data_IF_415956514328
#
_entry.id   IF_415956514328
#
_cell.length_a   1.000
_cell.length_b   1.000
_cell.length_c   1.000
_cell.angle_alpha   90.00
_cell.angle_beta   90.00
_cell.angle_gamma   90.00
#
_symmetry.space_group_name_H-M   'P 1'
#
loop_
_entity.id
_entity.type
_entity.pdbx_description
1 polymer ?
#
# COMPACT_ATOMS: atom_id res chain seq x y z
N UNK A 1 27.98 -12.02 9.98
CA UNK A 1 26.67 -10.89 8.91
C UNK A 1 25.86 -10.66 9.86
N UNK A 2 24.84 -10.04 9.80
CA UNK A 2 23.37 -9.79 10.37
C UNK A 2 22.56 -9.94 8.98
N UNK A 3 21.50 -10.44 9.39
CA UNK A 3 20.44 -10.71 8.00
C UNK A 3 19.64 -9.30 8.31
N UNK A 4 20.02 -8.78 7.26
CA UNK A 4 19.25 -7.27 7.13
C UNK A 4 17.72 -7.47 6.65
N UNK A 5 17.16 -8.38 6.39
CA UNK A 5 15.80 -9.32 6.03
C UNK A 5 14.53 -8.60 6.58
N UNK A 6 14.86 -8.79 8.24
CA UNK A 6 13.40 -8.65 9.03
C UNK A 6 13.66 -7.13 9.15
N UNK A 7 14.56 -6.66 9.12
CA UNK A 7 14.42 -4.91 9.21
C UNK A 7 13.96 -4.24 7.76
N UNK A 8 14.48 -5.03 6.15
CA UNK A 8 13.70 -4.51 5.12
C UNK A 8 12.26 -4.77 4.93
N UNK A 9 11.89 -5.73 5.90
CA UNK A 9 10.42 -6.14 5.41
C UNK A 9 9.55 -5.24 6.33
N UNK A 10 9.90 -4.69 7.48
CA UNK A 10 9.06 -4.20 8.48
C UNK A 10 9.31 -2.56 7.97
N UNK A 11 10.88 -2.11 7.49
CA UNK A 11 10.84 -0.64 6.76
C UNK A 11 10.01 -0.28 5.61
N UNK A 12 10.07 -1.29 5.02
CA UNK A 12 9.33 -1.10 4.10
C UNK A 12 7.63 -1.67 3.75
N UNK A 13 7.21 -2.48 4.67
CA UNK A 13 6.06 -2.52 5.41
C UNK A 13 5.25 -1.31 6.05
N UNK A 14 6.32 -0.25 6.79
CA UNK A 14 5.88 0.87 7.27
C UNK A 14 5.43 1.69 6.44
N UNK A 15 6.39 1.93 5.29
CA UNK A 15 6.50 2.88 4.40
C UNK A 15 5.25 2.65 3.39
N UNK A 16 4.45 1.04 2.68
CA UNK A 16 3.29 0.68 2.67
C UNK A 16 2.51 1.34 3.27
N UNK A 17 1.99 1.02 4.30
CA UNK A 17 0.73 1.48 5.34
C UNK A 17 0.41 2.85 5.18
N UNK A 18 1.73 3.48 5.61
CA UNK A 18 1.76 5.46 5.21
C UNK A 18 1.65 5.91 4.55
N UNK A 19 2.11 4.99 3.24
CA UNK A 19 1.89 6.05 2.01
C UNK A 19 0.51 5.39 1.41
N UNK A 20 -0.17 4.23 1.77
CA UNK A 20 -1.61 3.72 1.81
C UNK A 20 -2.82 4.71 2.37
N UNK A 21 -2.50 5.17 3.60
CA UNK A 21 -3.04 5.92 4.31
C UNK A 21 -3.31 7.31 3.55
N UNK A 22 -1.99 7.99 3.12
CA UNK A 22 -1.53 9.50 2.75
C UNK A 22 -2.35 9.48 1.05
N UNK A 23 -1.97 8.05 0.69
CA UNK A 23 -2.58 8.18 -0.81
C UNK A 23 -4.28 8.17 -0.95
N UNK A 24 -4.89 7.40 -0.45
CA UNK A 24 -6.15 7.10 0.27
C UNK A 24 -6.88 8.31 0.47
N UNK A 25 -6.23 8.90 1.69
CA UNK A 25 -6.71 10.03 2.11
C UNK A 25 -6.54 11.12 1.09
N UNK A 26 -5.63 11.27 0.41
CA UNK A 26 -5.94 12.67 -0.48
C UNK A 26 -6.55 12.30 -1.64
N UNK A 27 -6.80 11.08 -2.59
CA UNK A 27 -8.03 10.61 -2.82
C UNK A 27 -9.44 10.98 -2.75
N UNK A 28 -9.84 10.28 -1.58
CA UNK A 28 -10.96 10.61 -0.84
C UNK A 28 -11.18 11.76 -0.98
N UNK A 29 -10.41 12.90 0.06
CA UNK A 29 -10.61 13.86 0.08
C UNK A 29 -10.72 15.26 -0.95
N UNK A 30 -10.36 14.67 -2.71
CA UNK A 30 -10.25 15.59 -3.82
C UNK A 30 -11.17 15.36 -4.38
N UNK A 31 -12.06 14.03 -4.31
CA UNK A 31 -13.24 13.50 -4.69
C UNK A 31 -14.32 13.08 -4.01
N UNK A 32 -14.26 13.90 -2.23
CA UNK A 32 -15.42 13.87 -1.46
C UNK A 32 -16.61 12.61 -0.76
N UNK A 33 -15.16 10.83 -1.20
CA UNK A 33 -15.16 9.75 -0.79
C UNK A 33 -15.61 9.79 0.58
N UNK A 34 -16.82 9.58 1.36
CA UNK A 34 -17.45 9.36 2.57
C UNK A 34 -16.68 10.09 3.88
N UNK A 35 -16.72 11.76 3.15
CA UNK A 35 -16.48 12.80 4.08
C UNK A 35 -15.55 12.71 5.10
N UNK A 36 -16.52 13.44 6.23
CA UNK A 36 -15.26 13.79 6.97
C UNK A 36 -14.98 13.04 8.53
N UNK A 37 -15.49 11.57 8.38
CA UNK A 37 -15.14 10.66 9.43
C UNK A 37 -13.89 9.97 8.99
N UNK A 38 -13.91 9.55 7.60
CA UNK A 38 -13.24 8.80 6.43
C UNK A 38 -11.26 8.84 7.51
N UNK A 39 -10.80 9.77 7.98
CA UNK A 39 -9.17 10.26 8.67
C UNK A 39 -9.29 8.84 9.65
N UNK A 40 -10.36 8.73 10.60
CA UNK A 40 -9.83 7.86 12.00
C UNK A 40 -10.22 6.53 11.17
N UNK A 41 -10.73 5.78 10.11
CA UNK A 41 -10.94 5.15 9.68
C UNK A 41 -9.55 4.29 8.85
N UNK A 42 -8.79 5.35 8.54
CA UNK A 42 -7.96 5.22 7.70
C UNK A 42 -6.79 4.95 8.72
N UNK A 43 -6.89 6.28 9.96
CA UNK A 43 -5.58 5.75 10.84
C UNK A 43 -5.83 4.14 11.98
N UNK A 44 -7.29 4.11 12.27
CA UNK A 44 -7.13 2.95 13.20
C UNK A 44 -7.45 2.18 12.51
N UNK A 45 -7.71 1.54 11.33
CA UNK A 45 -8.04 0.75 10.64
C UNK A 45 -7.24 0.38 9.08
N UNK A 46 -7.11 0.86 8.65
CA UNK A 46 -6.54 1.16 7.31
C UNK A 46 -4.69 0.87 7.71
N UNK A 47 -4.50 2.01 8.55
CA UNK A 47 -3.01 1.42 8.37
C UNK A 47 -2.66 0.42 9.27
N UNK A 48 -3.31 0.40 10.45
CA UNK A 48 -2.82 -1.56 11.16
C UNK A 48 -3.07 -2.88 9.66
N UNK A 49 -3.61 -2.91 9.57
CA UNK A 49 -4.44 -3.79 8.30
C UNK A 49 -3.22 -3.84 7.31
N UNK A 50 -3.21 -2.85 6.69
CA UNK A 50 -2.41 -2.99 5.95
C UNK A 50 -0.98 -2.99 6.16
N UNK A 51 -0.21 -2.50 7.05
CA UNK A 51 1.15 -2.79 7.64
C UNK A 51 1.03 -4.34 8.25
N UNK A 52 -0.02 -4.80 8.53
CA UNK A 52 0.05 -6.30 8.57
C UNK A 52 0.28 -7.26 7.63
N UNK A 53 -0.78 -7.20 6.96
CA UNK A 53 -0.78 -7.77 5.61
C UNK A 53 0.35 -7.56 4.71
N UNK A 54 1.26 -6.30 4.75
CA UNK A 54 2.39 -6.48 3.92
C UNK A 54 3.12 -6.83 4.35
N UNK A 55 3.53 -6.69 6.16
CA UNK A 55 4.66 -7.45 7.27
C UNK A 55 4.69 -9.09 6.53
N UNK A 56 3.01 -9.15 6.45
CA UNK A 56 3.28 -11.04 6.47
C UNK A 56 3.60 -11.13 4.69
N UNK A 57 3.14 -10.33 3.85
CA UNK A 57 3.50 -10.28 2.45
C UNK A 57 4.86 -10.31 1.84
N UNK A 58 5.47 -9.35 2.44
CA UNK A 58 7.11 -9.11 2.63
C UNK A 58 7.86 -10.07 2.72
N UNK A 59 7.59 -10.61 4.02
CA UNK A 59 8.19 -11.76 4.87
C UNK A 59 8.11 -12.77 4.15
N UNK A 60 7.02 -13.21 3.66
CA UNK A 60 6.96 -14.52 2.88
C UNK A 60 7.68 -14.64 1.99
N UNK A 61 7.16 -13.98 0.75
CA UNK A 61 8.49 -13.29 -0.29
C UNK A 61 9.78 -13.21 -0.24
N UNK A 62 10.05 -12.44 1.24
CA UNK A 62 11.74 -12.33 1.35
C UNK A 62 12.27 -13.55 1.51
N UNK A 63 11.05 -14.41 2.29
CA UNK A 63 11.56 -15.74 2.95
C UNK A 63 11.96 -17.16 1.62
N UNK A 64 10.99 -16.85 1.14
CA UNK A 64 10.63 -17.78 -0.12
C UNK A 64 12.07 -16.89 -1.39
N UNK A 65 11.84 -15.91 -1.90
CA UNK A 65 13.13 -15.65 -2.83
C UNK A 65 14.60 -16.11 -2.30
N UNK A 66 14.65 -15.54 -0.70
CA UNK A 66 15.69 -16.25 -0.45
C UNK A 66 16.46 -17.38 -0.37
N UNK A 67 15.10 -18.19 -0.29
CA UNK A 67 15.61 -20.12 0.08
C UNK A 67 15.51 -20.31 -1.60
N UNK A 68 15.07 -19.96 -2.48
CA UNK A 68 14.98 -20.08 -3.98
C UNK A 68 16.73 -19.87 -4.39
N UNK A 69 16.45 -18.24 -4.31
CA UNK A 69 18.07 -17.76 -4.48
C UNK A 69 19.52 -18.27 -4.00
N UNK A 70 19.29 -17.99 -2.90
CA UNK A 70 20.15 -17.79 -1.69
C UNK A 70 20.90 -16.32 -1.87
N UNK A 71 20.16 -15.59 -2.65
CA UNK A 71 21.19 -13.93 -2.76
C UNK A 71 20.11 -12.85 -1.88
N UNK A 72 20.90 -12.25 -0.57
CA UNK A 72 19.58 -11.62 0.07
C UNK A 72 19.34 -10.05 -0.63
N UNK A 73 20.14 -9.66 -1.33
CA UNK A 73 20.23 -8.16 -2.33
C UNK A 73 18.63 -8.30 -2.76
N UNK A 74 18.30 -9.77 -4.14
CA UNK A 74 17.53 -10.52 -4.65
C UNK A 74 15.78 -10.34 -3.62
N UNK A 75 16.66 -11.26 -2.57
CA UNK A 75 15.09 -10.66 -1.80
C UNK A 75 14.67 -10.06 -1.22
N UNK A 76 15.45 -8.92 -1.17
CA UNK A 76 15.21 -7.53 -0.28
C UNK A 76 14.44 -6.75 -1.16
N UNK A 77 15.34 -6.66 -2.59
CA UNK A 77 14.29 -6.21 -3.79
C UNK A 77 12.73 -6.60 -4.21
N UNK A 78 12.81 -8.15 -3.78
CA UNK A 78 11.33 -8.85 -3.80
C UNK A 78 10.19 -8.31 -3.04
N UNK A 79 10.84 -8.43 -1.52
CA UNK A 79 9.98 -7.94 -0.58
C UNK A 79 9.55 -6.36 -0.69
N UNK A 80 10.48 -5.80 -1.58
CA UNK A 80 9.78 -3.73 -1.54
C UNK A 80 9.31 -3.94 -2.51
N UNK A 81 9.56 -4.81 -3.80
CA UNK A 81 8.61 -5.01 -4.64
C UNK A 81 7.02 -5.53 -4.26
N UNK A 82 6.68 -6.36 -3.24
CA UNK A 82 5.51 -7.06 -2.77
C UNK A 82 5.11 -6.23 -1.78
N UNK A 83 5.59 -4.94 -1.14
CA UNK A 83 5.26 -3.86 -0.54
C UNK A 83 4.73 -2.52 -1.04
N UNK A 84 5.01 -2.87 -2.28
CA UNK A 84 4.82 -1.40 -3.98
C UNK A 84 3.12 -1.95 -4.17
N UNK A 85 3.47 -3.60 -4.60
CA UNK A 85 2.40 -4.14 -4.80
C UNK A 85 1.13 -4.23 -3.83
N UNK A 86 0.96 -4.75 -2.46
CA UNK A 86 0.44 -4.35 -1.55
C UNK A 86 -0.09 -3.05 -1.42
N UNK A 87 0.73 -1.90 -1.75
CA UNK A 87 -0.09 -0.44 -1.42
C UNK A 87 -1.17 -0.51 -2.68
N UNK A 88 -0.49 -0.42 -4.27
CA UNK A 88 -1.40 -0.55 -5.27
C UNK A 88 -2.68 -1.19 -5.47
N UNK A 89 -2.69 -3.03 -4.70
CA UNK A 89 -3.60 -3.62 -4.44
C UNK A 89 -5.14 -2.75 -3.60
N UNK A 90 -4.51 -2.54 -2.41
CA UNK A 90 -4.98 -1.29 -1.81
C UNK A 90 -5.89 -0.08 -2.02
N UNK A 91 -4.95 0.93 -3.10
CA UNK A 91 -5.53 1.55 -3.65
C UNK A 91 -7.02 1.41 -4.83
N UNK A 92 -6.29 0.10 -5.18
CA UNK A 92 -7.40 -0.24 -6.69
C UNK A 92 -8.90 -0.60 -5.66
N UNK A 93 -8.52 -1.76 -4.39
CA UNK A 93 -9.48 -2.14 -4.00
C UNK A 93 -10.53 -0.54 -2.96
N UNK A 94 -9.72 0.37 -2.48
CA UNK A 94 -10.46 1.39 -1.37
C UNK A 94 -10.68 2.50 -2.41
N UNK A 95 -10.35 2.92 -3.75
CA UNK A 95 -10.49 4.03 -4.05
C UNK A 95 -11.81 4.65 -3.69
N UNK A 96 -12.74 3.38 -4.18
CA UNK A 96 -14.02 4.29 -3.93
C UNK A 96 -14.76 4.52 -5.15
N UNK A 97 -14.35 3.19 -6.43
CA UNK A 97 -15.08 3.35 -7.42
C UNK A 97 -16.73 3.67 -7.51
N UNK A 98 -17.12 2.93 -6.59
CA UNK A 98 -18.71 2.81 -6.67
C UNK A 98 -19.13 4.07 -6.06
N UNK A 99 -18.48 4.84 -5.19
CA UNK A 99 -19.21 5.37 -4.41
C UNK A 99 -19.53 6.61 -5.00
N UNK A 100 -20.80 7.28 -4.64
CA UNK A 100 -21.05 8.24 -5.71
C UNK A 100 -20.81 9.69 -5.73
N UNK A 101 -20.38 10.36 -6.57
CA UNK A 101 -19.65 11.39 -6.30
C UNK A 101 -19.74 12.69 -7.42
N UNK A 102 -20.39 13.54 -7.59
CA UNK A 102 -19.98 14.45 -9.31
C UNK A 102 -18.83 15.50 -9.18
N UNK A 103 -17.64 14.99 -8.63
CA UNK A 103 -16.72 15.77 -8.67
C UNK A 103 -15.40 14.92 -9.05
N UNK A 104 -15.49 13.59 -9.09
CA UNK A 104 -14.53 12.76 -9.73
C UNK A 104 -14.77 11.55 -11.02
N UNK A 105 -14.36 11.66 -12.10
CA UNK A 105 -14.71 10.32 -12.51
C UNK A 105 -14.58 8.97 -12.05
N UNK A 106 -14.82 8.01 -11.62
CA UNK A 106 -14.99 6.84 -11.20
C UNK A 106 -13.70 7.01 -9.83
N UNK A 107 -14.45 8.17 -8.90
CA UNK A 107 -13.58 8.76 -8.20
C UNK A 107 -11.84 8.89 -7.80
N UNK A 108 -11.19 9.06 -9.34
CA UNK A 108 -10.10 9.16 -9.80
C UNK A 108 -9.84 10.66 -10.03
N UNK A 109 -9.01 10.81 -8.76
CA UNK A 109 -8.67 12.59 -9.00
C UNK A 109 -7.67 12.86 -10.19
N UNK A 110 -8.02 14.51 -10.56
CA UNK A 110 -7.48 14.83 -11.98
C UNK A 110 -5.67 14.61 -11.78
N UNK A 111 -5.25 14.84 -10.64
CA UNK A 111 -3.77 14.84 -10.06
C UNK A 111 -3.40 13.46 -10.59
N UNK A 112 -4.08 12.11 -10.30
CA UNK A 112 -3.62 10.55 -10.67
C UNK A 112 -2.73 10.41 -12.05
N UNK A 113 -1.92 9.95 -12.28
CA UNK A 113 -1.22 10.02 -13.28
C UNK A 113 -2.36 9.15 -14.26
N UNK A 114 -2.70 9.48 -15.20
CA UNK A 114 -3.32 8.53 -16.48
C UNK A 114 -3.02 7.07 -17.18
N UNK A 115 -1.29 7.04 -16.73
CA UNK A 115 -0.46 6.27 -17.32
C UNK A 115 -0.82 4.99 -16.08
N UNK A 116 -1.06 5.51 -14.88
CA UNK A 116 -1.13 4.24 -13.62
C UNK A 116 -2.56 3.72 -13.45
N UNK A 117 -2.51 2.24 -14.08
CA UNK A 117 -3.77 2.39 -13.68
C UNK A 117 -4.37 2.16 -12.44
N UNK A 118 -5.48 2.53 -12.08
CA UNK A 118 -5.95 2.32 -10.41
C UNK A 118 -7.92 1.77 -10.71
#
# INVERSE_FOLDING_TARGET
>A
MRNPGPAVCVIASAGAALGTVILLGRMWSACDVGGAGNAMVLLLLYLPATFVVSVTVTGVVYAVTQRVSHRSALASLAAVVAAVLVVWATLWLFHGSDYPTPICENNIPPWWPTWIPL
#
